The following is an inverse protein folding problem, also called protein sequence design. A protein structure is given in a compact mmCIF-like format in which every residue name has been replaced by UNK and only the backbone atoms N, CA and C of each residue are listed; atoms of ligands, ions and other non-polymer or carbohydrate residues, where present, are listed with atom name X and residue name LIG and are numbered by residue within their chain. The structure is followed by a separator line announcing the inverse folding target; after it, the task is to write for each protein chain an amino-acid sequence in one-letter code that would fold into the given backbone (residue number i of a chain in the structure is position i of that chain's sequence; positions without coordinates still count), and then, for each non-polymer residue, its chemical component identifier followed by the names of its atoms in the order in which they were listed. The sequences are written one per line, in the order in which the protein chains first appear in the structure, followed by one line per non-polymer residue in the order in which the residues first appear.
data_IF_957580750970
#
_entry.id   IF_957580750970
#
_cell.length_a   1.000
_cell.length_b   1.000
_cell.length_c   1.000
_cell.angle_alpha   90.00
_cell.angle_beta   90.00
_cell.angle_gamma   90.00
#
_symmetry.space_group_name_H-M   'P 1'
#
loop_
_entity.id
_entity.type
_entity.pdbx_description
1 polymer ?
#
# COMPACT_ATOMS: atom_id res chain seq x y z
N UNK A 1 11.61 -19.51 -12.14
CA UNK A 1 11.00 -19.26 -10.73
C UNK A 1 10.42 -17.85 -10.93
N UNK A 2 9.22 -17.60 -10.68
CA UNK A 2 9.01 -16.41 -10.27
C UNK A 2 8.91 -15.92 -8.81
N UNK A 3 10.42 -14.84 -8.42
CA UNK A 3 10.33 -14.45 -7.25
C UNK A 3 9.10 -13.67 -6.78
N UNK A 4 8.02 -14.17 -5.58
CA UNK A 4 7.12 -13.05 -5.59
C UNK A 4 8.44 -11.93 -4.69
N UNK A 5 7.43 -11.02 -5.44
CA UNK A 5 7.67 -9.62 -4.64
C UNK A 5 7.07 -9.01 -3.90
N UNK A 6 7.59 -8.46 -2.27
CA UNK A 6 6.57 -8.32 -1.66
C UNK A 6 6.00 -7.07 -1.63
N UNK A 7 4.80 -6.32 -2.05
CA UNK A 7 3.77 -5.53 -2.12
C UNK A 7 4.73 -4.24 -1.16
N UNK A 8 5.14 -4.37 -0.01
CA UNK A 8 5.87 -3.64 0.95
C UNK A 8 7.29 -3.30 0.27
N UNK A 9 8.34 -4.16 0.09
CA UNK A 9 9.50 -3.86 -0.78
C UNK A 9 9.67 -2.93 -1.77
N UNK A 10 8.78 -3.31 -2.85
CA UNK A 10 7.73 -2.88 -4.41
C UNK A 10 7.42 -1.48 -3.64
N UNK A 11 6.60 -0.74 -3.28
CA UNK A 11 6.25 0.53 -2.57
C UNK A 11 7.66 1.17 -2.09
N UNK A 12 8.97 0.58 -2.07
CA UNK A 12 9.57 1.38 -0.91
C UNK A 12 10.77 1.62 -1.87
N UNK A 13 11.28 0.58 -3.13
CA UNK A 13 11.61 0.80 -3.86
C UNK A 13 11.32 2.07 -5.17
N UNK A 14 10.08 1.86 -5.19
CA UNK A 14 9.57 3.13 -6.04
C UNK A 14 9.11 4.15 -5.26
N UNK A 15 9.43 4.26 -4.22
CA UNK A 15 9.53 5.61 -3.64
C UNK A 15 10.97 6.04 -3.23
N UNK A 16 11.68 5.14 -3.82
CA UNK A 16 13.37 5.05 -3.41
C UNK A 16 13.79 5.43 -2.13
N UNK A 17 13.12 4.97 -0.84
CA UNK A 17 13.46 4.94 0.42
C UNK A 17 14.14 4.14 0.76
N UNK A 18 15.26 4.61 0.91
CA UNK A 18 16.80 3.69 1.14
C UNK A 18 15.79 2.39 2.42
N UNK A 19 16.67 1.19 2.00
CA UNK A 19 16.28 -0.28 3.25
C UNK A 19 16.82 0.30 4.47
N UNK A 20 16.15 -0.66 5.51
CA UNK A 20 16.37 -0.19 7.24
C UNK A 20 16.71 1.58 7.53
N UNK A 21 16.38 2.03 6.76
CA UNK A 21 16.02 3.67 7.23
C UNK A 21 14.84 3.99 8.22
N UNK A 22 15.08 4.71 8.83
CA UNK A 22 14.62 5.34 9.51
C UNK A 22 13.15 5.94 9.16
N UNK A 23 13.02 6.77 8.15
CA UNK A 23 12.06 7.05 7.26
C UNK A 23 10.86 5.63 7.13
N UNK A 24 11.81 4.60 6.68
CA UNK A 24 11.26 3.55 6.42
C UNK A 24 9.93 2.56 6.91
N UNK A 25 10.80 2.74 8.43
CA UNK A 25 10.45 2.01 9.94
C UNK A 25 9.24 2.94 10.16
N UNK A 26 9.53 4.10 10.19
CA UNK A 26 8.57 5.36 10.54
C UNK A 26 7.12 5.03 9.68
N UNK A 27 7.11 4.89 8.61
CA UNK A 27 6.65 5.23 7.56
C UNK A 27 5.52 3.58 7.63
N UNK A 28 6.21 2.15 7.87
CA UNK A 28 5.80 0.95 8.24
C UNK A 28 4.79 1.38 9.61
N UNK A 29 5.37 1.34 10.46
CA UNK A 29 4.80 1.67 11.63
C UNK A 29 3.55 2.49 11.92
N UNK A 30 3.39 3.17 10.85
CA UNK A 30 2.14 4.47 10.60
C UNK A 30 1.34 3.93 10.33
N UNK A 31 1.75 2.89 8.74
CA UNK A 31 0.70 2.40 8.03
C UNK A 31 0.25 1.27 8.74
N UNK A 32 0.74 0.16 9.92
CA UNK A 32 0.16 -0.85 10.46
C UNK A 32 -0.79 -0.14 11.36
N UNK A 33 -0.30 0.77 12.23
CA UNK A 33 -1.25 1.46 13.42
C UNK A 33 -2.32 1.67 12.50
N UNK A 34 -2.28 3.03 11.25
CA UNK A 34 -3.63 2.89 10.53
C UNK A 34 -4.68 1.54 10.11
N UNK A 35 -3.88 0.41 10.34
CA UNK A 35 -4.82 -0.58 9.69
C UNK A 35 -5.20 -1.16 11.05
N UNK A 36 -4.72 -1.06 11.93
CA UNK A 36 -5.33 -1.63 13.38
C UNK A 36 -6.30 -0.86 14.57
N UNK A 37 -6.04 0.65 14.07
CA UNK A 37 -6.35 1.39 14.71
C UNK A 37 -8.30 1.85 14.55
N UNK A 38 -9.01 1.07 14.03
CA UNK A 38 -10.35 1.48 13.48
C UNK A 38 -11.59 0.94 14.27
N UNK A 39 -11.28 -0.02 15.71
CA UNK A 39 -12.18 -0.78 16.16
C UNK A 39 -12.18 -0.09 17.30
N UNK A 40 -12.86 0.80 18.20
CA UNK A 40 -13.17 1.34 19.67
C UNK A 40 -13.55 -0.09 20.48
N UNK A 41 -13.98 -1.48 19.97
CA UNK A 41 -14.61 -2.45 20.73
C UNK A 41 -13.72 -3.92 20.09
N UNK A 42 -12.68 -4.46 19.52
CA UNK A 42 -12.48 -5.37 18.77
C UNK A 42 -10.98 -5.93 19.29
N UNK A 43 -10.29 -6.01 20.41
CA UNK A 43 -10.17 -6.26 21.50
C UNK A 43 -9.81 -8.20 20.68
N UNK A 44 -10.53 -8.47 19.73
CA UNK A 44 -10.03 -10.06 19.16
C UNK A 44 -9.58 -10.47 18.40
N UNK A 45 -7.75 -10.49 18.67
CA UNK A 45 -7.12 -11.48 17.91
C UNK A 45 -6.44 -10.54 16.97
N UNK A 46 -4.94 -9.83 17.00
CA UNK A 46 -4.56 -9.91 16.13
C UNK A 46 -3.71 -10.59 15.87
N UNK A 47 -3.87 -11.78 14.78
CA UNK A 47 -2.48 -13.07 14.32
C UNK A 47 -1.48 -12.47 13.91
N UNK A 48 -0.85 -12.72 14.71
CA UNK A 48 0.70 -12.56 14.58
C UNK A 48 1.10 -12.76 13.08
N UNK A 49 1.43 -11.88 12.38
CA UNK A 49 1.28 -12.12 10.67
C UNK A 49 0.29 -10.93 10.05
N UNK A 50 1.03 -9.88 9.91
CA UNK A 50 0.88 -8.78 9.38
C UNK A 50 1.03 -9.45 7.77
N UNK A 51 0.19 -9.82 7.13
CA UNK A 51 0.23 -10.27 5.83
C UNK A 51 1.13 -9.92 4.87
N UNK A 52 2.38 -10.25 4.94
CA UNK A 52 2.99 -9.88 3.77
C UNK A 52 2.22 -9.66 2.52
N UNK A 53 1.59 -8.82 1.88
CA UNK A 53 0.84 -8.69 0.49
C UNK A 53 2.04 -8.64 -0.62
N UNK A 54 1.38 -9.75 -1.47
CA UNK A 54 2.51 -9.59 -2.91
C UNK A 54 1.99 -8.14 -3.97
N UNK A 55 2.72 -7.79 -4.22
CA UNK A 55 2.53 -7.00 -5.60
C UNK A 55 1.27 -7.59 -6.56
N UNK A 56 1.47 -8.81 -6.66
CA UNK A 56 0.38 -9.65 -7.41
C UNK A 56 -0.83 -9.33 -6.93
N UNK A 57 -1.10 -9.52 -5.92
CA UNK A 57 -2.39 -9.60 -4.71
C UNK A 57 -3.40 -8.68 -4.99
N UNK A 58 -2.71 -7.08 -5.79
CA UNK A 58 -3.60 -5.95 -6.16
C UNK A 58 -4.31 -6.28 -7.75
N UNK A 59 -3.91 -7.38 -8.11
CA UNK A 59 -4.87 -7.43 -9.58
C UNK A 59 -5.42 -9.44 -9.38
N UNK A 60 -5.49 -10.04 -7.68
CA UNK A 60 -5.49 -11.14 -7.58
C UNK A 60 -7.63 -11.26 -7.96
N UNK A 61 -7.81 -12.26 -8.72
CA UNK A 61 -9.09 -12.69 -9.05
C UNK A 61 -10.18 -13.00 -7.91
N UNK A 62 -9.33 -13.30 -6.38
CA UNK A 62 -9.95 -13.41 -5.04
C UNK A 62 -10.03 -12.20 -4.61
N UNK A 63 -11.29 -11.75 -4.34
CA UNK A 63 -11.88 -10.45 -4.04
C UNK A 63 -10.80 -9.94 -2.30
N UNK A 64 -10.96 -10.97 -1.86
CA UNK A 64 -10.04 -10.93 -0.11
C UNK A 64 -9.00 -10.68 -0.40
N UNK A 65 -7.84 -10.94 -0.61
CA UNK A 65 -6.53 -11.09 -1.19
C UNK A 65 -6.28 -9.39 -1.88
N UNK A 66 -7.04 -9.34 -2.76
CA UNK A 66 -7.14 -7.85 -3.22
C UNK A 66 -7.54 -7.07 -2.60
N UNK A 67 -8.74 -7.09 -1.76
CA UNK A 67 -9.05 -5.83 -0.52
C UNK A 67 -7.86 -5.78 0.67
N UNK A 68 -7.35 -6.81 0.94
CA UNK A 68 -5.87 -6.95 1.83
C UNK A 68 -4.77 -5.85 1.36
N UNK A 69 -4.89 -6.38 0.08
CA UNK A 69 -3.24 -5.66 -0.29
C UNK A 69 -3.28 -4.23 -1.07
N UNK A 70 -4.97 -3.63 -1.21
CA UNK A 70 -5.09 -2.29 -1.27
C UNK A 70 -4.84 -2.18 0.04
N UNK A 71 -6.21 -2.46 0.84
CA UNK A 71 -5.88 -1.46 2.48
C UNK A 71 -4.68 -1.38 2.34
N UNK A 72 -3.60 -2.40 2.42
CA UNK A 72 -2.14 -2.29 2.91
C UNK A 72 -1.33 -1.14 1.93
N UNK A 73 -1.48 -0.70 0.51
CA UNK A 73 -0.81 -0.24 -0.18
C UNK A 73 -1.49 1.37 -0.06
N UNK A 74 -2.69 1.68 0.67
CA UNK A 74 -3.66 2.99 0.74
C UNK A 74 -2.94 3.28 2.06
N UNK A 75 -2.61 2.26 3.34
CA UNK A 75 -2.28 2.61 4.89
C UNK A 75 -0.49 3.31 4.53
N UNK A 76 0.01 2.21 3.85
CA UNK A 76 1.53 3.11 3.09
C UNK A 76 1.91 4.05 2.55
N UNK A 77 0.67 3.97 1.77
CA UNK A 77 0.28 6.05 0.68
C UNK A 77 -0.26 6.92 1.45
N UNK A 78 -0.68 7.00 2.72
CA UNK A 78 -0.94 7.67 4.07
C UNK A 78 0.40 8.18 4.30
N UNK A 79 0.80 7.22 5.09
CA UNK A 79 1.68 7.09 6.05
C UNK A 79 3.36 7.77 5.50
N UNK A 80 3.30 7.52 4.38
CA UNK A 80 4.54 8.05 3.12
C UNK A 80 4.18 9.69 3.21
N UNK A 81 3.49 9.92 2.87
CA UNK A 81 2.59 11.60 2.52
C UNK A 81 3.20 12.37 4.14
N UNK A 82 2.55 12.08 4.80
CA UNK A 82 2.32 12.28 6.37
C UNK A 82 4.30 12.73 6.73
N UNK A 83 4.98 11.72 6.59
CA UNK A 83 6.35 11.42 6.67
C UNK A 83 7.33 12.18 5.63
N UNK A 84 6.39 13.34 4.98
CA UNK A 84 7.05 13.80 4.07
C UNK A 84 8.00 12.97 2.90
N UNK A 85 7.99 11.56 2.61
CA UNK A 85 8.85 11.34 1.23
C UNK A 85 7.95 12.40 0.13
N UNK A 86 8.41 13.20 -0.59
CA UNK A 86 8.59 14.50 -1.70
C UNK A 86 7.31 13.47 -2.66
N UNK A 87 6.36 13.83 -2.40
CA UNK A 87 4.77 13.35 -2.93
C UNK A 87 4.19 13.95 -3.91
N UNK A 88 4.74 15.22 -3.78
CA UNK A 88 5.05 16.54 -4.52
C UNK A 88 4.98 16.71 -6.48
N UNK A 89 5.38 15.14 -6.88
CA UNK A 89 5.38 14.25 -8.17
C UNK A 89 5.14 13.00 -8.39
N UNK A 90 5.28 12.33 -7.28
CA UNK A 90 4.13 11.18 -7.66
C UNK A 90 2.37 10.92 -7.33
N UNK A 91 2.08 10.80 -8.49
CA UNK A 91 0.65 10.55 -8.28
C UNK A 91 0.44 9.25 -7.88
N UNK A 92 -0.97 8.27 -7.77
CA UNK A 92 -1.12 7.10 -7.07
C UNK A 92 -0.93 6.09 -8.34
N UNK A 93 -1.17 6.95 -9.74
CA UNK A 93 -1.23 6.28 -10.94
C UNK A 93 0.21 5.44 -11.28
N UNK A 94 1.14 6.90 -10.85
CA UNK A 94 2.91 6.38 -11.11
C UNK A 94 3.56 5.88 -10.36
N UNK A 95 3.22 6.04 -8.86
CA UNK A 95 2.86 4.73 -8.12
C UNK A 95 2.98 3.42 -7.95
N UNK A 96 1.74 2.94 -8.58
CA UNK A 96 0.92 1.56 -9.03
C UNK A 96 1.64 1.42 -10.26
N UNK A 97 2.29 2.37 -11.30
CA UNK A 97 3.35 1.75 -12.71
C UNK A 97 4.18 1.74 -11.60
N UNK A 98 4.26 2.03 -10.98
CA UNK A 98 6.46 1.75 -10.59
C UNK A 98 6.60 0.31 -9.73
N UNK A 99 5.46 0.44 -9.25
CA UNK A 99 5.26 -0.97 -8.02
C UNK A 99 5.04 -2.08 -9.08
N UNK A 100 4.40 -2.12 -10.48
CA UNK A 100 4.06 -2.74 -11.26
C UNK A 100 5.21 -3.39 -12.02
N UNK A 101 6.17 -2.28 -12.20
CA UNK A 101 7.67 -2.01 -13.21
C UNK A 101 8.20 -2.88 -12.19
N UNK A 102 8.74 -3.12 -10.87
CA UNK A 102 9.51 -3.18 -9.94
C UNK A 102 9.02 -4.99 -9.30
N UNK A 103 7.40 -5.06 -9.31
CA UNK A 103 7.21 -6.65 -9.36
C UNK A 103 7.26 -7.51 -10.64
N UNK A 104 8.05 -7.02 -11.58
CA UNK A 104 7.88 -7.51 -13.05
C UNK A 104 7.17 -7.87 -13.53
N UNK A 105 5.62 -7.00 -13.27
CA UNK A 105 4.32 -7.33 -13.86
C UNK A 105 4.12 -7.13 -15.01
N UNK A 106 4.56 -5.91 -15.19
CA UNK A 106 5.22 -5.20 -16.52
C UNK A 106 5.25 -6.14 -17.73
N UNK A 107 6.01 -7.19 -17.52
CA UNK A 107 6.20 -8.16 -18.87
C UNK A 107 5.09 -9.29 -18.99
N UNK A 108 4.14 -9.14 -17.85
CA UNK A 108 3.01 -9.93 -18.13
C UNK A 108 1.63 -9.39 -18.78
N UNK A 109 2.29 -7.96 -19.53
CA UNK A 109 1.30 -7.43 -19.98
C UNK A 109 0.52 -8.06 -21.03
N UNK A 110 0.82 -9.08 -22.09
CA UNK A 110 0.45 -9.90 -22.82
C UNK A 110 -0.77 -10.87 -22.61
N UNK A 111 -0.20 -11.67 -21.77
CA UNK A 111 -0.89 -12.40 -21.10
C UNK A 111 -1.98 -12.37 -20.74
N UNK A 112 -2.09 -11.02 -19.90
CA UNK A 112 -3.10 -10.19 -19.01
C UNK A 112 -3.11 -9.07 -19.69
N UNK A 113 -3.65 -8.62 -20.99
CA UNK A 113 -4.18 -7.36 -21.34
C UNK A 113 -5.11 -6.64 -20.80
N UNK A 114 -5.59 -7.41 -19.36
CA UNK A 114 -6.42 -6.87 -18.33
C UNK A 114 -5.88 -5.48 -17.37
N UNK A 115 -4.47 -5.72 -17.09
CA UNK A 115 -3.66 -5.24 -16.16
C UNK A 115 -3.37 -3.78 -16.28
N UNK A 116 -3.42 -3.32 -17.50
CA UNK A 116 -3.31 -2.01 -17.85
C UNK A 116 -4.63 -1.15 -18.07
N UNK A 117 -6.00 -1.97 -18.53
CA UNK A 117 -7.52 -1.35 -18.35
C UNK A 117 -7.91 -1.51 -16.64
N UNK A 118 -7.48 -1.94 -16.20
CA UNK A 118 -7.94 -2.18 -14.40
C UNK A 118 -7.44 -1.14 -13.91
N UNK A 119 -5.89 -0.80 -14.02
CA UNK A 119 -5.25 0.59 -13.36
C UNK A 119 -6.27 1.75 -12.75
N UNK A 120 -7.15 1.97 -13.43
CA UNK A 120 -7.71 3.34 -13.29
C UNK A 120 -8.72 2.69 -12.27
N UNK A 121 -9.50 1.73 -12.62
CA UNK A 121 -10.10 1.10 -11.24
C UNK A 121 -9.66 0.61 -9.91
N UNK A 122 -8.56 0.00 -9.95
CA UNK A 122 -7.13 0.16 -8.62
C UNK A 122 -7.01 1.24 -8.33
N UNK A 123 -6.92 2.68 -9.10
CA UNK A 123 -6.40 3.85 -8.48
C UNK A 123 -7.56 4.46 -7.75
N UNK A 124 -8.84 4.53 -8.48
CA UNK A 124 -10.15 4.93 -7.83
C UNK A 124 -10.31 3.79 -6.32
N UNK A 125 -10.40 2.36 -6.63
CA UNK A 125 -10.24 1.97 -5.02
C UNK A 125 -9.26 2.46 -4.33
N UNK A 126 -8.14 2.74 -4.51
CA UNK A 126 -7.03 2.95 -3.56
C UNK A 126 -7.49 4.34 -2.86
N UNK A 127 -7.91 5.39 -3.56
CA UNK A 127 -8.85 6.31 -3.52
C UNK A 127 -9.57 6.65 -2.03
N UNK A 128 -11.01 5.13 -2.50
CA UNK A 128 -11.75 5.32 -1.68
C UNK A 128 -11.46 4.92 -0.30
N UNK A 129 -10.20 3.75 -0.65
CA UNK A 129 -9.67 3.14 0.78
C UNK A 129 -8.99 4.12 1.48
N UNK A 130 -8.03 4.85 0.91
CA UNK A 130 -7.73 5.77 1.54
C UNK A 130 -8.37 6.77 2.24
N UNK A 131 -9.72 7.04 1.82
CA UNK A 131 -10.51 8.19 2.59
C UNK A 131 -11.67 7.40 3.53
N UNK A 132 -11.45 6.70 3.35
CA UNK A 132 -12.02 4.99 4.78
C UNK A 132 -11.04 4.97 5.55
N UNK A 133 -10.00 4.99 5.17
CA UNK A 133 -8.81 4.58 6.60
C UNK A 133 -8.76 6.16 7.26
N UNK A 134 -8.65 7.12 6.68
CA UNK A 134 -8.67 8.37 7.43
C UNK A 134 -9.95 8.71 8.09
N UNK A 135 -10.98 8.35 7.50
CA UNK A 135 -11.97 8.77 8.22
C UNK A 135 -12.13 7.98 9.77
N UNK A 136 -11.66 6.62 9.77
CA UNK A 136 -11.65 5.46 10.66
C UNK A 136 -10.47 5.85 11.36
N UNK A 137 -9.62 6.58 10.86
CA UNK A 137 -8.70 6.90 12.10
C UNK A 137 -8.63 8.85 12.60
N UNK A 138 -10.22 9.13 12.39
CA UNK A 138 -10.50 10.60 12.69
C UNK A 138 -9.58 11.21 11.66
N UNK A 139 -8.91 11.28 10.79
CA UNK A 139 -7.94 12.34 9.81
C UNK A 139 -7.08 12.43 10.78
N UNK A 140 -6.31 11.36 11.66
CA UNK A 140 -5.40 11.23 12.59
C UNK A 140 -4.21 10.57 11.90
N UNK A 141 -3.05 10.93 11.45
CA UNK A 141 -2.00 9.51 11.18
C UNK A 141 -0.83 9.11 12.22
N UNK A 142 -1.38 8.18 12.50
CA UNK A 142 -0.98 7.42 14.14
C UNK A 142 0.83 7.74 13.88
N UNK A 143 1.51 7.90 14.36
CA UNK A 143 3.15 7.58 14.73
C UNK A 143 3.68 9.62 14.55
N UNK A 144 2.49 10.10 13.66
CA UNK A 144 3.24 11.23 12.56
C UNK A 144 3.30 12.48 13.83
N UNK A 145 4.57 13.22 14.20
CA UNK A 145 4.56 14.16 14.78
C UNK A 145 4.52 15.63 14.51
N UNK A 146 2.81 16.27 14.27
CA UNK A 146 3.18 17.92 14.18
C UNK A 146 4.03 18.53 15.09
N UNK A 147 5.28 18.92 14.18
CA UNK A 147 6.53 19.98 15.03
C UNK A 147 5.81 21.16 14.73
#
# INVERSE_FOLDING_TARGET
MNVSVGLRESFFKALAVPEGSSLQQNIIKSADALLVGGGGDELMVIPNGVIEGEAADLFSPLPERREVAVEHLAALWIAAKFWGTSTHRVSMLSLLTDILLEAGLAGKVDEYGVLLQDTPELVNRLYKTEMVLLRRSRFIVPCVSLR
#
